data_IF_103382419419
#
_entry.id   IF_103382419419
#
_cell.length_a   1.000
_cell.length_b   1.000
_cell.length_c   1.000
_cell.angle_alpha   90.00
_cell.angle_beta   90.00
_cell.angle_gamma   90.00
#
_symmetry.space_group_name_H-M   'P 1'
#
loop_
_entity.id
_entity.type
_entity.pdbx_description
1 polymer ?
2 water ?
#
# COMPACT_ATOMS: atom_id res chain seq x y z
N UNK A 8 -9.16 -12.39 10.88
CA UNK A 8 -8.86 -11.21 10.00
C UNK A 8 -8.08 -10.15 10.79
N UNK A 9 -7.36 -9.27 10.08
CA UNK A 9 -6.47 -8.29 10.71
C UNK A 9 -7.05 -6.91 11.03
N UNK A 10 -6.61 -6.34 12.15
CA UNK A 10 -7.12 -5.06 12.65
C UNK A 10 -6.75 -3.87 11.77
N UNK A 11 -5.48 -3.80 11.37
CA UNK A 11 -5.03 -2.76 10.46
C UNK A 11 -5.57 -2.99 9.05
N UNK A 12 -5.58 -4.26 8.59
CA UNK A 12 -6.24 -4.63 7.30
C UNK A 12 -7.60 -3.98 7.23
N UNK A 13 -8.36 -4.15 8.31
CA UNK A 13 -9.75 -3.75 8.33
C UNK A 13 -9.93 -2.25 8.53
N UNK A 14 -9.10 -1.60 9.35
CA UNK A 14 -9.09 -0.14 9.43
C UNK A 14 -8.83 0.47 8.05
N UNK A 15 -7.81 -0.05 7.36
CA UNK A 15 -7.46 0.38 6.00
C UNK A 15 -8.57 0.09 4.98
N UNK A 16 -9.04 -1.16 4.93
CA UNK A 16 -10.13 -1.51 4.00
C UNK A 16 -11.37 -0.68 4.30
N UNK A 17 -11.69 -0.54 5.58
CA UNK A 17 -12.78 0.34 6.02
C UNK A 17 -12.58 1.73 5.46
N UNK A 18 -11.36 2.24 5.58
CA UNK A 18 -11.10 3.63 5.24
C UNK A 18 -11.32 3.95 3.76
N UNK A 19 -10.93 3.02 2.88
CA UNK A 19 -11.05 3.23 1.43
C UNK A 19 -12.52 3.20 1.01
N UNK A 20 -13.33 2.47 1.77
CA UNK A 20 -14.76 2.41 1.52
C UNK A 20 -15.48 3.72 1.90
N UNK A 21 -15.27 4.22 3.13
CA UNK A 21 -15.80 5.53 3.54
C UNK A 21 -15.46 6.66 2.56
N UNK A 22 -14.18 6.77 2.22
CA UNK A 22 -13.73 7.86 1.35
C UNK A 22 -14.34 7.71 -0.03
N UNK A 23 -14.37 6.50 -0.57
CA UNK A 23 -15.06 6.33 -1.84
C UNK A 23 -16.50 6.81 -1.70
N UNK A 24 -17.24 6.17 -0.80
CA UNK A 24 -18.63 6.53 -0.55
C UNK A 24 -18.79 8.07 -0.52
N UNK A 25 -17.94 8.76 0.24
CA UNK A 25 -18.00 10.21 0.33
C UNK A 25 -17.64 10.92 -0.98
N UNK A 26 -16.80 10.30 -1.80
CA UNK A 26 -16.48 10.87 -3.10
C UNK A 26 -17.78 11.00 -3.89
N UNK A 27 -18.68 10.04 -3.69
CA UNK A 27 -20.02 10.09 -4.27
C UNK A 27 -20.93 11.17 -3.63
N UNK A 28 -21.03 11.18 -2.30
CA UNK A 28 -21.97 12.06 -1.56
C UNK A 28 -21.63 13.55 -1.53
N UNK A 29 -21.79 14.25 -2.66
CA UNK A 29 -21.19 15.58 -2.78
C UNK A 29 -19.80 15.42 -3.39
N UNK A 30 -18.85 16.28 -3.01
CA UNK A 30 -17.62 16.35 -3.81
C UNK A 30 -16.39 15.45 -3.46
N UNK A 31 -15.82 14.91 -4.53
CA UNK A 31 -14.53 14.26 -4.55
C UNK A 31 -13.52 15.37 -4.60
N UNK A 32 -13.94 16.52 -5.12
CA UNK A 32 -13.01 17.61 -5.36
C UNK A 32 -12.31 18.06 -4.07
N UNK A 33 -13.05 18.19 -2.96
CA UNK A 33 -12.41 18.35 -1.63
C UNK A 33 -11.42 17.18 -1.44
N UNK A 34 -11.94 15.95 -1.44
CA UNK A 34 -11.12 14.76 -1.17
C UNK A 34 -9.85 14.76 -2.05
N UNK A 35 -10.03 14.69 -3.38
CA UNK A 35 -8.91 14.70 -4.34
C UNK A 35 -7.90 15.86 -4.15
N UNK A 36 -8.35 17.05 -3.75
CA UNK A 36 -7.41 18.15 -3.55
C UNK A 36 -6.55 17.93 -2.30
N UNK A 37 -7.16 17.42 -1.24
CA UNK A 37 -6.48 17.26 0.06
C UNK A 37 -5.44 16.11 0.09
N UNK A 38 -5.66 15.11 -0.77
CA UNK A 38 -4.98 13.79 -0.69
C UNK A 38 -4.00 13.46 -1.82
N UNK A 39 -3.93 14.31 -2.85
CA UNK A 39 -3.42 13.94 -4.19
C UNK A 39 -1.97 13.48 -4.47
N UNK A 40 -1.04 13.83 -3.58
CA UNK A 40 0.43 13.72 -3.79
C UNK A 40 0.95 15.07 -4.29
N UNK A 41 1.99 15.63 -3.61
CA UNK A 41 2.48 16.98 -3.90
C UNK A 41 2.71 17.27 -5.38
N UNK A 42 2.08 18.34 -5.86
CA UNK A 42 2.17 18.74 -7.25
C UNK A 42 2.90 20.09 -7.32
N UNK A 43 3.50 20.48 -6.20
CA UNK A 43 3.62 21.88 -5.80
C UNK A 43 4.71 21.96 -4.75
N UNK A 44 5.67 22.88 -4.92
CA UNK A 44 6.74 23.08 -3.91
C UNK A 44 6.25 23.21 -2.45
N UNK A 45 5.23 24.04 -2.25
CA UNK A 45 4.58 24.21 -0.94
C UNK A 45 4.08 22.87 -0.40
N UNK A 46 3.27 22.18 -1.20
CA UNK A 46 2.68 20.88 -0.82
C UNK A 46 3.72 19.83 -0.42
N UNK A 47 4.99 20.06 -0.81
CA UNK A 47 6.12 19.20 -0.39
C UNK A 47 6.07 18.83 1.08
N UNK A 48 5.82 19.82 1.94
CA UNK A 48 5.81 19.65 3.39
C UNK A 48 4.50 19.05 3.92
N UNK A 49 3.39 19.22 3.17
CA UNK A 49 2.10 18.57 3.51
C UNK A 49 2.29 17.05 3.46
N UNK A 50 2.70 16.52 4.62
CA UNK A 50 3.34 15.21 4.72
C UNK A 50 2.37 14.03 4.53
N UNK A 51 1.09 14.22 4.88
CA UNK A 51 0.08 13.16 4.62
C UNK A 51 -0.02 12.83 3.13
N UNK A 52 0.48 13.72 2.27
CA UNK A 52 0.32 13.58 0.81
C UNK A 52 1.11 12.42 0.23
N UNK A 53 2.20 12.07 0.87
CA UNK A 53 3.05 10.97 0.41
C UNK A 53 2.29 9.65 0.41
N UNK A 54 1.33 9.54 1.33
CA UNK A 54 0.58 8.31 1.61
C UNK A 54 -0.89 8.40 1.14
N UNK A 55 -1.54 9.50 1.53
CA UNK A 55 -2.99 9.65 1.47
C UNK A 55 -3.58 9.34 0.10
N UNK A 56 -2.86 9.66 -0.97
CA UNK A 56 -3.32 9.34 -2.34
C UNK A 56 -3.80 7.88 -2.48
N UNK A 57 -3.30 6.98 -1.60
CA UNK A 57 -3.68 5.57 -1.67
C UNK A 57 -5.11 5.34 -1.25
N UNK A 58 -5.67 6.31 -0.54
CA UNK A 58 -7.01 6.18 0.03
C UNK A 58 -8.17 6.66 -0.91
N UNK A 59 -7.83 7.07 -2.13
CA UNK A 59 -8.85 7.53 -3.09
C UNK A 59 -8.92 6.56 -4.28
N UNK A 60 -10.13 6.13 -4.63
CA UNK A 60 -10.36 5.25 -5.79
C UNK A 60 -11.18 5.88 -6.94
N UNK A 61 -10.90 5.44 -8.16
CA UNK A 61 -11.45 6.11 -9.31
C UNK A 61 -12.66 5.42 -9.96
N UNK A 62 -13.05 4.23 -9.48
CA UNK A 62 -14.20 3.54 -10.06
C UNK A 62 -14.62 2.34 -9.21
N UNK A 63 -15.87 1.86 -9.40
CA UNK A 63 -16.38 0.67 -8.69
C UNK A 63 -15.46 -0.55 -8.83
N UNK A 64 -14.76 -0.64 -9.96
CA UNK A 64 -13.86 -1.78 -10.19
C UNK A 64 -12.48 -1.48 -9.65
N UNK A 65 -12.02 -0.26 -9.88
CA UNK A 65 -10.76 0.15 -9.31
C UNK A 65 -10.72 -0.21 -7.82
N UNK A 66 -11.86 -0.08 -7.14
CA UNK A 66 -11.89 -0.27 -5.69
C UNK A 66 -12.24 -1.69 -5.29
N UNK A 67 -13.12 -2.33 -6.05
CA UNK A 67 -13.54 -3.67 -5.70
C UNK A 67 -12.35 -4.61 -5.84
N UNK A 68 -11.57 -4.43 -6.91
CA UNK A 68 -10.40 -5.26 -7.16
C UNK A 68 -9.33 -5.00 -6.12
N UNK A 69 -8.99 -3.72 -5.91
CA UNK A 69 -7.97 -3.35 -4.90
C UNK A 69 -8.30 -3.82 -3.49
N UNK A 70 -9.55 -3.63 -3.06
CA UNK A 70 -9.96 -4.09 -1.74
C UNK A 70 -10.04 -5.59 -1.56
N UNK A 71 -10.45 -6.33 -2.58
CA UNK A 71 -10.49 -7.78 -2.47
C UNK A 71 -9.08 -8.29 -2.32
N UNK A 72 -8.24 -7.90 -3.27
CA UNK A 72 -6.83 -8.31 -3.30
C UNK A 72 -6.00 -7.79 -2.10
N UNK A 73 -6.33 -6.62 -1.56
CA UNK A 73 -5.66 -6.18 -0.33
C UNK A 73 -6.24 -6.76 0.98
N UNK A 74 -7.55 -7.00 1.02
CA UNK A 74 -8.12 -7.56 2.21
C UNK A 74 -7.50 -8.95 2.40
N UNK A 75 -7.57 -9.74 1.35
CA UNK A 75 -7.18 -11.12 1.38
C UNK A 75 -5.70 -11.30 1.76
N UNK A 76 -4.80 -10.52 1.13
CA UNK A 76 -3.34 -10.70 1.27
C UNK A 76 -2.74 -9.83 2.34
N UNK A 77 -3.23 -8.60 2.48
CA UNK A 77 -2.92 -7.76 3.64
C UNK A 77 -3.36 -8.55 4.86
N UNK A 78 -4.55 -9.15 4.73
CA UNK A 78 -5.02 -10.19 5.62
C UNK A 78 -3.87 -11.08 6.02
N UNK A 79 -3.30 -11.82 5.05
CA UNK A 79 -2.15 -12.73 5.32
C UNK A 79 -1.00 -12.13 6.14
N UNK A 80 -0.48 -10.98 5.70
CA UNK A 80 0.72 -10.39 6.30
C UNK A 80 0.49 -10.09 7.79
N UNK A 81 -0.65 -9.47 8.07
CA UNK A 81 -1.02 -9.07 9.44
C UNK A 81 -1.12 -10.29 10.37
N UNK A 82 -1.91 -11.29 9.95
CA UNK A 82 -2.11 -12.52 10.71
C UNK A 82 -0.86 -13.39 10.82
N UNK A 83 0.19 -13.09 10.06
CA UNK A 83 1.39 -13.95 10.06
C UNK A 83 2.65 -13.22 10.56
N UNK A 84 2.72 -11.91 10.32
CA UNK A 84 3.88 -11.12 10.73
C UNK A 84 3.52 -10.01 11.71
N UNK A 85 2.23 -9.86 11.98
CA UNK A 85 1.79 -8.87 12.91
C UNK A 85 1.24 -7.66 12.20
N UNK A 86 0.74 -6.73 13.02
CA UNK A 86 0.04 -5.55 12.55
C UNK A 86 1.00 -4.41 12.22
N UNK A 87 2.08 -4.29 13.01
CA UNK A 87 3.17 -3.37 12.71
C UNK A 87 3.75 -3.65 11.30
N UNK A 88 4.12 -4.90 11.03
CA UNK A 88 4.63 -5.27 9.71
C UNK A 88 3.73 -4.76 8.61
N UNK A 89 2.43 -5.03 8.74
CA UNK A 89 1.50 -4.53 7.72
C UNK A 89 1.44 -3.01 7.65
N UNK A 90 1.52 -2.35 8.81
CA UNK A 90 1.51 -0.89 8.82
C UNK A 90 2.74 -0.31 8.14
N UNK A 91 3.94 -0.78 8.50
CA UNK A 91 5.19 -0.39 7.81
C UNK A 91 5.05 -0.53 6.26
N UNK A 92 4.80 -1.76 5.79
CA UNK A 92 4.53 -2.02 4.36
C UNK A 92 3.53 -1.04 3.73
N UNK A 93 2.36 -0.89 4.34
CA UNK A 93 1.48 0.16 3.88
C UNK A 93 2.28 1.49 3.79
N UNK A 94 2.69 2.06 4.91
CA UNK A 94 3.37 3.36 4.91
C UNK A 94 4.57 3.48 3.91
N UNK A 95 5.44 2.47 3.88
CA UNK A 95 6.64 2.53 3.03
C UNK A 95 6.36 2.33 1.54
N UNK A 96 5.55 1.32 1.20
CA UNK A 96 5.10 1.11 -0.17
C UNK A 96 4.20 2.23 -0.66
N UNK A 97 3.50 2.91 0.25
CA UNK A 97 2.63 4.01 -0.16
C UNK A 97 3.49 5.17 -0.62
N UNK A 98 4.45 5.56 0.22
CA UNK A 98 5.33 6.68 -0.06
C UNK A 98 6.18 6.42 -1.31
N UNK A 99 6.82 5.25 -1.37
CA UNK A 99 7.67 4.88 -2.52
C UNK A 99 6.96 4.70 -3.88
N UNK A 100 5.86 3.94 -3.94
CA UNK A 100 5.16 3.78 -5.23
C UNK A 100 4.68 5.13 -5.74
N UNK A 101 4.43 6.05 -4.81
CA UNK A 101 4.02 7.39 -5.16
C UNK A 101 5.17 8.24 -5.67
N UNK A 102 6.27 8.25 -4.91
CA UNK A 102 7.50 8.93 -5.32
C UNK A 102 7.88 8.53 -6.74
N UNK A 103 7.81 7.22 -7.00
CA UNK A 103 8.03 6.63 -8.33
C UNK A 103 6.94 6.99 -9.34
N UNK A 104 5.69 7.17 -8.91
CA UNK A 104 4.67 7.50 -9.91
C UNK A 104 4.76 8.96 -10.31
N UNK A 105 5.09 9.80 -9.34
CA UNK A 105 5.12 11.23 -9.57
C UNK A 105 6.20 11.54 -10.60
N UNK A 106 7.34 10.87 -10.47
CA UNK A 106 8.48 11.12 -11.37
C UNK A 106 8.18 10.77 -12.84
N UNK A 107 7.63 9.59 -13.11
CA UNK A 107 7.34 9.25 -14.50
C UNK A 107 6.12 10.02 -15.07
N UNK A 108 5.07 10.25 -14.28
CA UNK A 108 3.83 10.79 -14.86
C UNK A 108 3.23 12.02 -14.22
N UNK A 109 3.84 12.49 -13.14
CA UNK A 109 3.20 13.56 -12.38
C UNK A 109 2.16 13.03 -11.39
N UNK A 110 1.57 13.94 -10.59
CA UNK A 110 0.86 13.60 -9.36
C UNK A 110 -0.64 13.26 -9.56
N UNK A 111 -1.00 12.75 -10.73
CA UNK A 111 -2.39 12.38 -11.00
C UNK A 111 -2.54 10.86 -11.06
N UNK A 112 -2.63 10.28 -9.86
CA UNK A 112 -2.77 8.84 -9.67
C UNK A 112 -3.42 8.64 -8.30
N UNK A 113 -4.19 7.56 -8.15
CA UNK A 113 -4.91 7.29 -6.90
C UNK A 113 -5.18 5.83 -6.61
N UNK A 114 -5.14 5.46 -5.34
CA UNK A 114 -5.52 4.12 -4.95
C UNK A 114 -4.40 3.23 -4.47
N UNK A 115 -4.75 1.95 -4.35
CA UNK A 115 -4.11 0.98 -3.49
C UNK A 115 -3.39 -0.13 -4.28
N UNK A 116 -3.28 0.02 -5.61
CA UNK A 116 -2.56 -1.00 -6.42
C UNK A 116 -1.05 -1.10 -6.12
N UNK A 117 -0.35 0.03 -6.13
CA UNK A 117 1.05 0.02 -5.77
C UNK A 117 1.16 -0.75 -4.48
N UNK A 118 0.30 -0.38 -3.51
CA UNK A 118 0.28 -1.07 -2.21
C UNK A 118 0.00 -2.57 -2.36
N UNK A 119 -1.11 -2.91 -3.03
CA UNK A 119 -1.48 -4.32 -3.27
C UNK A 119 -0.30 -5.11 -3.85
N UNK A 120 0.35 -4.54 -4.87
CA UNK A 120 1.54 -5.16 -5.47
C UNK A 120 2.73 -5.37 -4.51
N UNK A 121 3.16 -4.34 -3.79
CA UNK A 121 4.09 -4.55 -2.66
C UNK A 121 3.64 -5.73 -1.78
N UNK A 122 2.37 -5.67 -1.38
CA UNK A 122 1.77 -6.68 -0.52
C UNK A 122 1.96 -8.06 -1.16
N UNK A 123 1.43 -8.29 -2.38
CA UNK A 123 1.70 -9.55 -3.14
C UNK A 123 3.19 -9.84 -3.37
N UNK A 124 3.97 -8.78 -3.56
CA UNK A 124 5.41 -8.92 -3.76
C UNK A 124 6.04 -9.58 -2.55
N UNK A 125 5.65 -9.11 -1.36
CA UNK A 125 6.18 -9.61 -0.08
C UNK A 125 5.67 -11.00 0.28
N UNK A 126 4.47 -11.33 -0.16
CA UNK A 126 3.90 -12.64 0.14
C UNK A 126 4.50 -13.70 -0.79
N UNK A 127 4.55 -13.40 -2.08
CA UNK A 127 5.26 -14.24 -3.06
C UNK A 127 6.70 -14.69 -2.65
N UNK A 128 7.61 -13.74 -2.39
CA UNK A 128 8.96 -14.19 -2.04
C UNK A 128 8.91 -15.02 -0.80
N UNK A 129 8.33 -14.47 0.27
CA UNK A 129 8.26 -15.18 1.55
C UNK A 129 7.65 -16.57 1.36
N UNK A 130 6.54 -16.66 0.63
CA UNK A 130 5.99 -17.97 0.26
C UNK A 130 6.98 -18.83 -0.52
N UNK A 131 7.44 -18.33 -1.67
CA UNK A 131 8.50 -18.95 -2.49
C UNK A 131 9.67 -19.56 -1.69
N UNK A 132 10.10 -18.90 -0.60
CA UNK A 132 11.21 -19.42 0.21
C UNK A 132 10.77 -20.32 1.40
N UNK A 133 9.80 -19.88 2.20
CA UNK A 133 9.52 -20.53 3.50
C UNK A 133 8.10 -21.11 3.62
N UNK A 134 7.39 -21.16 2.48
CA UNK A 134 6.01 -21.72 2.35
C UNK A 134 5.44 -22.52 3.55
N UNK A 166 1.57 2.60 -14.41
CA UNK A 166 1.93 1.32 -13.81
C UNK A 166 3.38 1.27 -13.33
N UNK A 167 3.93 2.44 -13.03
CA UNK A 167 5.21 2.56 -12.34
C UNK A 167 5.01 2.18 -10.88
N UNK A 168 3.88 2.61 -10.32
CA UNK A 168 3.45 2.23 -8.99
C UNK A 168 3.40 0.70 -8.82
N UNK A 169 2.65 0.00 -9.69
CA UNK A 169 2.59 -1.47 -9.67
C UNK A 169 3.97 -2.16 -9.59
N UNK A 170 4.85 -1.85 -10.55
CA UNK A 170 6.19 -2.44 -10.60
C UNK A 170 7.03 -2.06 -9.42
N UNK A 171 7.15 -0.76 -9.15
CA UNK A 171 7.97 -0.36 -8.03
C UNK A 171 7.43 -0.92 -6.72
N UNK A 172 6.10 -1.05 -6.65
CA UNK A 172 5.44 -1.67 -5.50
C UNK A 172 5.84 -3.11 -5.36
N UNK A 173 5.57 -3.90 -6.41
CA UNK A 173 6.05 -5.28 -6.50
C UNK A 173 7.48 -5.40 -6.01
N UNK A 174 8.32 -4.47 -6.44
CA UNK A 174 9.75 -4.53 -6.14
C UNK A 174 9.96 -4.32 -4.64
N UNK A 175 9.31 -3.28 -4.09
CA UNK A 175 9.39 -3.00 -2.63
C UNK A 175 8.98 -4.23 -1.85
N UNK A 176 7.96 -4.92 -2.35
CA UNK A 176 7.51 -6.20 -1.79
C UNK A 176 8.61 -7.23 -1.90
N UNK A 177 8.84 -7.72 -3.13
CA UNK A 177 9.91 -8.68 -3.42
C UNK A 177 11.20 -8.41 -2.64
N UNK A 178 11.69 -7.17 -2.63
CA UNK A 178 12.92 -6.85 -1.88
C UNK A 178 12.71 -7.09 -0.40
N UNK A 179 11.78 -6.33 0.22
CA UNK A 179 11.48 -6.35 1.68
C UNK A 179 11.35 -7.75 2.27
N UNK A 180 10.57 -8.60 1.60
CA UNK A 180 10.37 -9.94 2.08
C UNK A 180 11.66 -10.72 2.15
N UNK A 181 12.47 -10.60 1.10
CA UNK A 181 13.79 -11.24 1.02
C UNK A 181 14.68 -10.78 2.18
N UNK A 182 14.79 -9.47 2.39
CA UNK A 182 15.51 -9.01 3.57
C UNK A 182 15.00 -9.72 4.84
N UNK A 183 13.67 -9.79 5.01
CA UNK A 183 13.06 -10.41 6.19
C UNK A 183 13.46 -11.87 6.32
N UNK A 184 13.01 -12.66 5.35
CA UNK A 184 13.36 -14.05 5.21
C UNK A 184 14.81 -14.29 5.65
N UNK A 185 15.72 -13.46 5.15
CA UNK A 185 17.14 -13.54 5.49
C UNK A 185 17.44 -13.36 6.99
N UNK A 186 16.90 -12.30 7.62
CA UNK A 186 17.12 -12.06 9.07
C UNK A 186 16.48 -13.16 9.92
N UNK A 187 15.33 -13.64 9.46
CA UNK A 187 14.65 -14.77 10.04
C UNK A 187 15.63 -15.94 10.10
N UNK A 188 15.84 -16.63 8.98
CA UNK A 188 16.83 -17.71 8.90
C UNK A 188 18.12 -17.40 9.69
N UNK A 189 18.60 -16.14 9.64
CA UNK A 189 19.77 -15.73 10.42
C UNK A 189 19.70 -16.17 11.89
N UNK A 190 18.67 -15.75 12.63
CA UNK A 190 18.56 -16.11 14.06
C UNK A 190 18.16 -17.57 14.34
N UNK A 191 17.30 -18.14 13.48
CA UNK A 191 16.92 -19.56 13.54
C UNK A 191 18.13 -20.50 13.53
N UNK A 192 19.29 -19.92 13.21
CA UNK A 192 20.50 -20.69 13.06
C UNK A 192 21.06 -21.07 14.43
N UNK A 193 20.85 -20.20 15.43
CA UNK A 193 21.18 -20.56 16.82
C UNK A 193 19.96 -21.06 17.61
N UNK A 194 19.15 -21.94 17.00
CA UNK A 194 17.91 -22.47 17.61
C UNK A 194 17.70 -23.98 17.30
N UNK A 195 17.27 -24.79 18.32
CA UNK A 195 16.89 -26.21 18.21
C UNK A 195 16.21 -26.65 16.90
#
# INVERSE_FOLDING_TARGET
MENFLAQQGKITLILTALCVLIYIAQQLGFEDDIMYLMHYPAYEEQDSEVWRYISHTLVHLSNLHILFNLSWFFIFGGMIERTFGSVKLLMLYVVASAITGYVQNYVSGPAFFGLSGVVYAVLGYVFIRDKLNHHLFDLPEGFFTMLLVGIALGFISPLFGVEMGNAAHISGLIVGLIWGFIDSKLRKNSLELVPR
#
